data_IF_276997387004
#
_entry.id   IF_276997387004
#
_cell.length_a   1.000
_cell.length_b   1.000
_cell.length_c   1.000
_cell.angle_alpha   90.00
_cell.angle_beta   90.00
_cell.angle_gamma   90.00
#
_symmetry.space_group_name_H-M   'P 1'
#
loop_
_entity.id
_entity.type
_entity.pdbx_description
1 polymer ?
#
# COMPACT_ATOMS: atom_id res chain seq x y z
N UNK A 1 -0.45 7.03 -12.04
CA UNK A 1 0.69 6.54 -10.91
C UNK A 1 1.47 5.51 -11.15
N UNK A 2 2.54 5.66 -12.08
CA UNK A 2 3.19 4.41 -12.57
C UNK A 2 3.81 3.50 -11.17
N UNK A 3 3.69 2.15 -11.48
CA UNK A 3 4.04 0.80 -10.92
C UNK A 3 5.55 0.90 -10.50
N UNK A 4 6.01 1.11 -9.36
CA UNK A 4 7.52 1.08 -8.71
C UNK A 4 8.07 0.16 -9.67
N UNK A 5 7.41 -1.39 -9.91
CA UNK A 5 7.75 -2.65 -10.88
C UNK A 5 7.70 -2.22 -12.28
N UNK A 6 7.09 -1.34 -12.74
CA UNK A 6 7.01 -1.22 -14.20
C UNK A 6 8.49 -0.06 -14.09
N UNK A 7 8.78 0.45 -12.88
CA UNK A 7 10.24 1.46 -13.61
C UNK A 7 11.66 0.33 -13.20
N UNK A 8 11.32 -0.61 -12.30
CA UNK A 8 12.32 -1.20 -12.40
C UNK A 8 12.71 -2.72 -13.02
N UNK A 9 11.87 -2.87 -13.80
CA UNK A 9 12.30 -3.72 -15.16
C UNK A 9 11.88 -5.30 -15.04
N UNK A 10 11.40 -5.81 -13.76
CA UNK A 10 12.00 -7.17 -13.31
C UNK A 10 11.24 -7.86 -14.26
N UNK A 11 11.56 -8.63 -15.47
CA UNK A 11 10.75 -9.84 -15.69
C UNK A 11 10.47 -10.78 -14.71
N UNK A 12 8.95 -10.87 -15.03
CA UNK A 12 8.43 -12.12 -14.18
C UNK A 12 9.15 -13.04 -14.48
N UNK A 13 9.12 -14.16 -13.42
CA UNK A 13 9.40 -15.73 -13.62
C UNK A 13 8.87 -16.66 -12.73
N UNK A 14 7.04 -16.65 -13.50
CA UNK A 14 5.84 -17.48 -13.46
C UNK A 14 6.48 -18.87 -12.15
N UNK A 15 7.33 -19.08 -12.49
CA UNK A 15 7.69 -20.52 -11.60
C UNK A 15 8.25 -20.93 -10.27
N UNK A 16 8.15 -19.53 -9.88
CA UNK A 16 8.57 -19.73 -8.11
C UNK A 16 6.69 -19.37 -7.21
N UNK A 17 6.48 -20.63 -7.26
CA UNK A 17 5.44 -20.58 -6.08
C UNK A 17 6.34 -19.93 -4.41
N UNK A 18 5.65 -19.58 -4.13
CA UNK A 18 5.37 -19.14 -2.85
C UNK A 18 5.00 -19.65 -1.57
N UNK A 19 5.30 -19.94 -0.84
CA UNK A 19 4.40 -19.98 0.18
C UNK A 19 4.14 -18.87 1.30
N UNK A 20 2.84 -18.13 1.30
CA UNK A 20 2.61 -17.17 1.56
C UNK A 20 3.01 -16.89 3.56
N UNK A 21 3.39 -16.11 4.15
CA UNK A 21 3.48 -15.74 5.46
C UNK A 21 2.63 -14.67 5.49
N UNK A 22 1.91 -14.43 6.97
CA UNK A 22 1.37 -13.31 7.26
C UNK A 22 2.80 -12.63 8.21
N UNK A 23 2.17 -11.04 7.86
CA UNK A 23 3.35 -10.21 7.63
C UNK A 23 4.66 -9.77 6.70
N UNK A 24 4.69 -10.83 6.10
CA UNK A 24 5.78 -10.73 5.13
C UNK A 24 5.57 -10.28 3.76
N UNK A 25 6.25 -9.24 3.46
CA UNK A 25 6.27 -8.66 1.86
C UNK A 25 6.41 -9.28 0.87
N UNK A 26 5.73 -9.28 -0.36
CA UNK A 26 5.59 -9.51 -1.36
C UNK A 26 5.38 -9.15 -2.40
N UNK A 27 6.00 -9.16 -4.17
CA UNK A 27 5.40 -8.55 -5.03
C UNK A 27 3.80 -9.22 -5.72
N UNK A 28 2.41 -8.43 -5.53
CA UNK A 28 1.49 -8.87 -5.96
C UNK A 28 1.14 -8.30 -7.31
N UNK A 29 0.26 -9.03 -8.05
CA UNK A 29 -0.17 -8.81 -9.01
C UNK A 29 -1.80 -8.31 -8.59
N UNK A 30 -1.76 -7.39 -8.99
CA UNK A 30 -3.31 -6.49 -8.38
C UNK A 30 -4.15 -6.87 -9.64
N UNK A 31 -5.41 -7.00 -9.40
CA UNK A 31 -6.78 -7.33 -10.07
C UNK A 31 -6.87 -6.49 -10.86
N UNK A 32 -7.19 -5.07 -10.59
CA UNK A 32 -8.01 -4.09 -10.81
C UNK A 32 -6.87 -3.44 -12.67
N UNK A 33 -5.54 -3.72 -12.44
CA UNK A 33 -4.69 -3.18 -13.54
C UNK A 33 -4.11 -4.41 -13.90
N UNK A 34 -3.69 -5.64 -13.15
CA UNK A 34 -3.02 -6.62 -13.48
C UNK A 34 -1.15 -6.60 -13.89
N UNK A 35 -0.86 -5.23 -13.11
CA UNK A 35 0.66 -4.74 -12.74
C UNK A 35 0.95 -5.15 -10.90
N UNK A 36 2.12 -5.32 -11.06
CA UNK A 36 2.87 -5.76 -9.53
C UNK A 36 2.95 -4.44 -8.66
N UNK A 37 2.96 -5.19 -7.46
CA UNK A 37 2.72 -3.72 -6.77
C UNK A 37 3.34 -4.56 -5.21
N UNK A 38 4.43 -4.18 -4.11
CA UNK A 38 4.86 -4.43 -3.48
C UNK A 38 3.66 -4.50 -2.41
N UNK A 39 3.48 -5.51 -1.84
CA UNK A 39 2.15 -5.57 -0.67
C UNK A 39 2.07 -6.82 0.84
N UNK A 40 2.12 -6.47 1.62
CA UNK A 40 2.17 -6.93 2.62
C UNK A 40 1.16 -8.26 3.14
N UNK A 41 1.15 -9.83 3.59
CA UNK A 41 0.23 -10.74 3.45
C UNK A 41 -0.19 -10.16 4.73
N UNK A 42 -1.47 -9.95 4.86
CA UNK A 42 -2.32 -9.70 6.00
C UNK A 42 -2.86 -11.01 6.85
N UNK A 43 -3.35 -11.97 5.73
CA UNK A 43 -4.51 -13.21 6.40
C UNK A 43 -3.81 -13.92 5.21
N UNK A 44 -4.68 -15.41 5.34
CA UNK A 44 -4.13 -16.73 4.57
C UNK A 44 -5.47 -17.28 4.65
N UNK A 45 -6.39 -17.59 3.87
CA UNK A 45 -7.46 -18.09 3.96
C UNK A 45 -7.24 -19.24 2.63
N UNK A 46 -6.96 -20.74 2.64
CA UNK A 46 -6.75 -22.11 2.03
C UNK A 46 -5.68 -21.63 0.34
N UNK A 47 -6.32 -21.06 -0.65
CA UNK A 47 -5.41 -20.43 -1.46
C UNK A 47 -5.66 -19.06 -1.77
N UNK A 48 -6.14 -18.25 -0.95
CA UNK A 48 -6.53 -17.01 -1.01
C UNK A 48 -5.63 -15.81 0.20
N UNK A 49 -5.09 -15.11 -0.31
CA UNK A 49 -4.46 -14.08 0.50
C UNK A 49 -5.07 -12.94 0.49
N UNK A 50 -5.43 -12.12 1.90
CA UNK A 50 -5.85 -10.56 2.25
C UNK A 50 -4.65 -10.17 2.01
N UNK A 51 -3.94 -9.27 1.10
CA UNK A 51 -2.97 -8.14 1.25
C UNK A 51 -3.41 -6.46 1.63
N UNK A 52 -2.52 -5.83 1.71
CA UNK A 52 -1.93 -4.32 1.68
C UNK A 52 -1.09 -3.64 0.88
N UNK A 53 -1.48 -3.26 -0.55
CA UNK A 53 -0.25 -2.73 -0.72
C UNK A 53 0.29 -1.63 -0.05
N UNK A 54 1.54 -2.09 -0.17
CA UNK A 54 2.63 -0.74 1.01
C UNK A 54 2.70 0.35 0.38
N UNK A 55 2.54 0.98 -0.46
CA UNK A 55 2.97 2.13 -1.47
C UNK A 55 1.74 2.87 -1.66
N UNK A 56 0.10 2.10 -1.20
CA UNK A 56 -0.42 2.74 -1.66
C UNK A 56 -1.79 2.50 -0.51
N UNK A 57 -1.58 1.51 0.02
CA UNK A 57 -2.32 1.70 1.37
C UNK A 57 -3.65 0.89 1.19
N UNK A 58 -3.89 0.38 0.10
CA UNK A 58 -5.47 -0.15 -0.35
C UNK A 58 -5.19 -1.77 -0.42
N UNK A 59 -5.98 -2.68 0.08
CA UNK A 59 -6.32 -3.81 0.70
C UNK A 59 -6.87 -4.38 -0.64
N UNK A 60 -6.42 -5.83 -0.35
CA UNK A 60 -7.31 -6.77 -1.90
C UNK A 60 -7.24 -8.19 -1.28
N UNK A 61 -8.27 -8.99 -1.55
CA UNK A 61 -7.33 -10.25 -2.14
C UNK A 61 -7.65 -11.02 -3.08
N UNK A 62 -6.52 -11.96 -3.14
CA UNK A 62 -5.91 -12.29 -4.29
C UNK A 62 -5.67 -13.62 -3.98
N UNK A 63 -5.36 -14.57 -5.02
CA UNK A 63 -5.15 -15.72 -5.35
C UNK A 63 -3.03 -16.04 -5.02
N UNK A 64 -3.29 -16.98 -3.84
CA UNK A 64 -1.64 -16.80 -3.28
C UNK A 64 -0.82 -16.99 -4.59
N UNK A 65 -1.17 -17.66 -5.65
CA UNK A 65 -0.38 -17.91 -7.15
C UNK A 65 -0.10 -16.36 -8.11
N UNK A 66 -0.60 -15.24 -7.66
CA UNK A 66 -0.15 -13.68 -7.89
C UNK A 66 1.20 -13.42 -7.03
N UNK A 67 1.28 -13.83 -5.93
CA UNK A 67 2.35 -13.50 -5.17
C UNK A 67 4.07 -14.05 -5.89
N UNK A 68 5.19 -13.42 -5.29
CA UNK A 68 6.14 -13.57 -6.02
C UNK A 68 7.17 -12.91 -5.08
N UNK A 69 8.07 -13.93 -4.70
CA UNK A 69 9.65 -13.26 -3.65
C UNK A 69 10.08 -11.67 -4.57
N UNK A 70 10.28 -10.74 -3.37
CA UNK A 70 10.36 -9.40 -3.94
C UNK A 70 12.07 -9.38 -4.20
N UNK A 71 12.54 -8.74 -5.10
CA UNK A 71 13.75 -8.45 -5.77
C UNK A 71 14.78 -7.73 -4.28
N UNK A 72 16.24 -8.08 -4.45
CA UNK A 72 16.77 -7.17 -3.42
C UNK A 72 16.46 -5.78 -3.74
N UNK A 73 16.45 -5.01 -4.96
CA UNK A 73 16.56 -3.52 -5.04
C UNK A 73 15.12 -3.42 -4.44
N UNK A 74 14.04 -4.33 -4.55
CA UNK A 74 12.41 -3.78 -4.19
C UNK A 74 12.31 -4.19 -2.20
N UNK A 75 13.06 -4.98 -1.65
CA UNK A 75 13.00 -5.21 -0.35
C UNK A 75 12.84 -4.15 0.57
N UNK A 76 12.37 -3.89 1.30
CA UNK A 76 11.77 -2.67 2.45
C UNK A 76 12.79 -2.56 2.86
N UNK A 77 13.97 -2.99 3.41
CA UNK A 77 15.27 -2.35 3.39
C UNK A 77 16.04 -1.25 2.68
N UNK A 78 15.35 -1.72 0.92
CA UNK A 78 16.03 -0.53 0.38
C UNK A 78 15.16 0.20 -0.62
N UNK A 79 13.48 0.02 -0.11
CA UNK A 79 12.67 1.14 -0.36
C UNK A 79 11.92 1.23 1.13
N UNK A 80 11.91 2.28 1.24
CA UNK A 80 10.71 2.24 2.61
C UNK A 80 9.42 2.21 1.82
N UNK A 81 8.10 1.67 2.98
CA UNK A 81 6.75 1.77 2.48
C UNK A 81 6.22 3.14 1.81
N UNK A 82 5.77 3.54 0.64
CA UNK A 82 5.42 4.58 0.57
C UNK A 82 4.06 4.89 1.43
N UNK A 83 3.51 4.28 1.73
CA UNK A 83 2.04 4.41 2.57
C UNK A 83 2.12 4.60 3.72
N UNK A 84 1.51 5.71 4.18
CA UNK A 84 1.67 6.55 5.57
C UNK A 84 0.50 5.94 6.26
N UNK A 85 0.14 5.27 7.69
CA UNK A 85 -1.07 5.34 8.12
C UNK A 85 -1.28 6.10 9.20
N UNK A 86 -1.85 7.30 9.04
CA UNK A 86 -2.79 8.29 9.88
C UNK A 86 -3.82 8.08 10.45
N UNK A 87 -4.59 9.10 11.51
CA UNK A 87 -5.62 9.02 11.79
C UNK A 87 -5.72 10.51 11.94
N UNK A 88 -6.79 11.06 11.38
CA UNK A 88 -7.20 12.94 11.46
C UNK A 88 -7.82 13.13 12.89
N UNK A 89 -7.67 14.14 13.06
CA UNK A 89 -7.90 14.30 14.73
C UNK A 89 -9.65 15.17 14.44
N UNK A 90 -10.53 14.42 14.60
CA UNK A 90 -11.73 14.98 14.23
C UNK A 90 -12.46 15.78 14.97
N UNK A 91 -11.48 16.64 15.90
CA UNK A 91 -11.77 18.23 16.40
C UNK A 91 -11.29 19.13 16.07
N UNK A 92 -10.38 18.71 14.91
CA UNK A 92 -9.81 19.42 14.24
C UNK A 92 -10.93 19.90 12.30
N UNK A 93 -11.37 18.37 11.78
CA UNK A 93 -11.94 18.40 10.93
C UNK A 93 -12.84 17.54 10.82
N UNK A 94 -13.97 17.77 10.23
CA UNK A 94 -15.06 17.11 10.23
C UNK A 94 -14.85 16.06 9.25
N UNK A 95 -15.46 14.46 9.20
CA UNK A 95 -15.63 13.41 8.11
C UNK A 95 -16.17 14.11 6.73
N UNK A 96 -17.10 15.07 6.95
CA UNK A 96 -17.72 15.62 5.66
C UNK A 96 -16.58 16.52 5.00
N UNK A 97 -15.94 17.04 5.78
CA UNK A 97 -14.91 18.07 5.01
C UNK A 97 -13.79 17.30 4.36
N UNK A 98 -13.03 16.41 5.17
CA UNK A 98 -12.32 15.65 5.31
C UNK A 98 -12.21 14.89 3.45
N UNK A 99 -13.24 14.16 3.48
CA UNK A 99 -13.95 13.83 2.00
C UNK A 99 -13.94 14.84 1.23
N UNK A 100 -14.39 15.94 1.62
CA UNK A 100 -14.58 16.75 0.21
C UNK A 100 -13.00 17.39 0.10
N UNK A 101 -11.91 17.33 0.75
CA UNK A 101 -10.54 17.38 1.04
C UNK A 101 -9.71 16.16 -0.28
N UNK A 102 -10.27 15.20 0.31
CA UNK A 102 -9.86 14.00 -0.23
C UNK A 102 -10.08 13.89 -1.74
N UNK A 103 -11.55 14.43 -1.91
CA UNK A 103 -11.91 14.48 -3.67
C UNK A 103 -11.20 15.32 -4.36
N UNK A 104 -10.90 16.20 -3.93
CA UNK A 104 -9.93 17.17 -4.71
C UNK A 104 -8.87 17.09 -4.63
N UNK A 105 -8.29 16.16 -4.11
CA UNK A 105 -6.69 15.31 -4.36
C UNK A 105 -7.13 14.08 -5.39
N UNK A 106 -7.53 13.92 -5.92
CA UNK A 106 -8.07 12.70 -6.26
C UNK A 106 -7.35 12.92 -7.91
N UNK A 107 -7.57 14.31 -8.67
CA UNK A 107 -7.05 14.69 -9.62
C UNK A 107 -5.93 14.87 -9.99
N UNK A 108 -4.64 15.59 -8.81
CA UNK A 108 -3.80 15.75 -8.45
C UNK A 108 -3.83 17.40 -9.33
N UNK A 109 -4.96 18.31 -8.77
CA UNK A 109 -4.95 19.45 -9.36
C UNK A 109 -4.66 19.99 -8.21
N UNK A 110 -4.85 19.62 -6.72
CA UNK A 110 -4.82 20.00 -5.37
C UNK A 110 -3.29 19.16 -4.55
N UNK A 111 -2.30 19.91 -3.79
CA UNK A 111 -1.84 19.23 -2.65
C UNK A 111 -2.52 19.40 -1.28
N UNK A 112 -2.64 18.33 -0.52
CA UNK A 112 -3.25 18.36 0.78
C UNK A 112 -1.83 18.20 1.91
N UNK A 113 -2.13 19.66 2.67
CA UNK A 113 -0.77 19.89 3.47
C UNK A 113 -1.27 19.45 4.78
N UNK A 114 -0.35 17.88 4.88
CA UNK A 114 -0.83 17.19 6.20
C UNK A 114 0.44 17.70 7.51
N UNK A 115 -0.13 18.22 8.71
CA UNK A 115 0.47 18.25 9.78
C UNK A 115 0.38 17.11 10.86
N UNK A 116 1.71 16.56 11.34
CA UNK A 116 1.69 15.48 12.17
C UNK A 116 1.57 16.17 13.67
N UNK A 117 0.43 15.74 14.47
CA UNK A 117 -0.01 16.11 15.66
C UNK A 117 1.39 15.51 17.07
N UNK A 118 0.71 14.38 16.98
CA UNK A 118 1.65 13.20 17.48
C UNK A 118 1.84 11.87 16.79
N UNK A 119 2.62 11.01 17.31
CA UNK A 119 2.95 9.77 17.32
C UNK A 119 2.41 8.42 17.86
N UNK A 120 1.44 7.76 17.97
CA UNK A 120 1.17 6.81 19.23
C UNK A 120 0.82 5.50 18.63
N UNK A 121 1.70 4.41 19.23
CA UNK A 121 1.95 2.92 18.86
C UNK A 121 1.89 2.87 17.15
N UNK A 122 2.70 3.41 16.65
CA UNK A 122 3.07 3.28 14.82
C UNK A 122 1.83 4.28 14.35
N UNK A 123 0.40 4.79 14.81
CA UNK A 123 -0.28 5.81 14.12
C UNK A 123 -0.11 6.75 13.88
N UNK A 124 0.26 7.75 13.21
CA UNK A 124 0.14 9.57 13.18
C UNK A 124 -1.06 9.65 13.19
N UNK A 125 -1.07 10.73 14.37
CA UNK A 125 -2.17 11.42 14.01
C UNK A 125 -2.27 12.81 13.52
N UNK A 126 -3.02 13.41 12.28
CA UNK A 126 -2.39 14.57 11.89
C UNK A 126 -3.78 15.62 11.70
N UNK A 127 -3.38 16.42 11.24
CA UNK A 127 -4.38 18.07 10.64
C UNK A 127 -3.75 18.29 9.28
N UNK A 128 -5.41 18.44 8.60
CA UNK A 128 -5.63 17.77 7.13
C UNK A 128 -5.63 19.42 6.67
N UNK A 129 -4.91 20.19 6.14
CA UNK A 129 -5.49 21.74 5.86
C UNK A 129 -5.49 21.53 3.69
#
# INVERSE_FOLDING_TARGET
MMSLCASLGSKFDDRTRVTPVVGEVYLARAIADNETYRAVVLEVTGDQCRVQYIDFGNEEVIDSSSLMQLTPEMSVSSVAPIAIKCRVDSTKLSADNLEKKLDQAIDGSFLIKIKILSIENSVHSVEVY
#
